data_IF_419379840175
#
_entry.id   IF_419379840175
#
_cell.length_a   1.000
_cell.length_b   1.000
_cell.length_c   1.000
_cell.angle_alpha   90.00
_cell.angle_beta   90.00
_cell.angle_gamma   90.00
#
_symmetry.space_group_name_H-M   'P 1'
#
loop_
_entity.id
_entity.type
_entity.pdbx_description
1 polymer ?
#
# COMPACT_ATOMS: atom_id res chain seq x y z
N UNK A 1 2.24 -30.03 34.43
CA UNK A 1 2.43 -28.74 33.39
C UNK A 1 2.03 -28.80 32.11
N UNK A 2 1.51 -28.75 30.84
CA UNK A 2 1.55 -28.36 29.73
C UNK A 2 2.88 -28.15 29.64
N UNK A 3 3.62 -28.79 28.26
CA UNK A 3 5.04 -29.11 27.64
C UNK A 3 4.67 -27.86 26.76
N UNK A 4 5.41 -26.54 26.68
CA UNK A 4 5.69 -25.61 25.53
C UNK A 4 4.81 -26.14 24.03
N UNK A 5 5.18 -27.51 23.83
CA UNK A 5 4.74 -27.79 22.87
C UNK A 5 3.32 -28.18 22.42
N UNK A 6 2.68 -29.06 23.97
CA UNK A 6 1.54 -29.13 23.97
C UNK A 6 0.51 -28.09 23.86
N UNK A 7 0.82 -26.57 24.80
CA UNK A 7 0.59 -25.05 24.46
C UNK A 7 0.48 -24.89 22.85
N UNK A 8 1.72 -24.97 22.02
CA UNK A 8 1.21 -24.51 20.48
C UNK A 8 0.86 -25.71 19.67
N UNK A 9 0.79 -26.84 20.37
CA UNK A 9 -0.45 -27.64 19.67
C UNK A 9 -2.18 -27.58 19.93
N UNK A 10 -2.01 -26.93 20.71
CA UNK A 10 -3.58 -26.30 21.45
C UNK A 10 -4.08 -25.53 20.27
N UNK A 11 -3.14 -24.32 19.27
CA UNK A 11 -3.73 -23.30 18.12
C UNK A 11 -3.77 -23.89 16.86
N UNK A 12 -3.32 -25.24 16.83
CA UNK A 12 -3.83 -25.99 15.66
C UNK A 12 -5.29 -26.67 15.42
N UNK A 13 -5.47 -26.56 14.35
CA UNK A 13 -6.93 -26.79 14.18
C UNK A 13 -7.48 -28.65 14.18
N UNK A 14 -6.21 -29.38 13.89
CA UNK A 14 -6.16 -30.86 13.61
C UNK A 14 -5.44 -31.23 14.24
N UNK A 15 -5.83 -32.72 14.63
CA UNK A 15 -4.71 -33.61 15.59
C UNK A 15 -3.70 -34.14 15.18
N UNK A 16 -2.51 -34.19 16.11
CA UNK A 16 -0.90 -33.99 15.69
C UNK A 16 -0.93 -35.39 14.43
N UNK A 17 -1.46 -35.90 14.06
CA UNK A 17 -1.54 -37.09 13.25
C UNK A 17 -1.72 -36.90 11.62
N UNK A 18 -2.06 -35.44 11.25
CA UNK A 18 -2.89 -34.94 10.67
C UNK A 18 -2.08 -33.49 9.94
N UNK A 19 -1.82 -33.08 11.08
CA UNK A 19 -0.74 -31.95 10.75
C UNK A 19 0.33 -31.96 10.10
N UNK A 20 0.38 -30.89 8.81
CA UNK A 20 1.15 -30.84 7.74
C UNK A 20 2.32 -30.00 7.91
N UNK A 21 3.01 -29.90 6.91
CA UNK A 21 4.74 -29.43 7.26
C UNK A 21 4.25 -27.72 7.63
N UNK A 22 3.23 -27.40 6.44
CA UNK A 22 3.02 -25.89 6.26
C UNK A 22 2.02 -25.80 7.89
N UNK A 23 0.94 -26.12 8.10
CA UNK A 23 0.65 -26.03 9.56
C UNK A 23 1.28 -25.66 10.74
N UNK A 24 2.70 -26.65 10.63
CA UNK A 24 3.92 -26.51 11.57
C UNK A 24 4.48 -25.24 11.19
N UNK A 25 4.92 -24.99 10.02
CA UNK A 25 5.75 -23.75 9.60
C UNK A 25 5.07 -22.77 10.08
N UNK A 26 3.75 -22.44 9.99
CA UNK A 26 3.00 -21.55 10.03
C UNK A 26 2.89 -21.09 11.93
N UNK A 27 2.57 -22.01 12.56
CA UNK A 27 2.82 -22.41 13.81
C UNK A 27 3.82 -21.88 14.53
N UNK A 28 5.01 -22.42 13.81
CA UNK A 28 6.11 -21.47 14.68
C UNK A 28 6.35 -20.34 14.17
N UNK A 29 5.92 -19.81 12.89
CA UNK A 29 5.93 -17.75 12.56
C UNK A 29 5.14 -17.45 13.69
N UNK A 30 4.07 -18.26 14.34
CA UNK A 30 2.87 -17.63 15.08
C UNK A 30 3.53 -17.08 16.75
N UNK A 31 4.59 -17.62 16.80
CA UNK A 31 5.22 -17.26 18.17
C UNK A 31 6.78 -16.89 18.17
N UNK A 32 7.31 -15.67 19.30
CA UNK A 32 8.58 -15.50 19.03
C UNK A 32 9.40 -16.80 18.54
N UNK A 33 10.40 -16.43 17.99
CA UNK A 33 11.19 -17.62 17.26
C UNK A 33 12.30 -18.06 18.42
N UNK A 34 12.76 -17.63 19.43
CA UNK A 34 12.78 -18.17 20.55
C UNK A 34 12.42 -19.75 21.32
N UNK A 35 11.26 -18.77 21.45
CA UNK A 35 10.51 -20.00 21.82
C UNK A 35 9.57 -20.94 20.59
N UNK A 36 9.63 -20.90 19.76
CA UNK A 36 9.70 -22.13 18.33
C UNK A 36 10.76 -23.00 18.92
N UNK A 37 11.73 -22.23 18.28
CA UNK A 37 13.06 -22.89 18.86
C UNK A 37 13.40 -23.95 20.11
N UNK A 38 12.85 -23.11 21.08
CA UNK A 38 12.53 -24.33 22.43
C UNK A 38 12.04 -25.23 22.42
N UNK A 39 10.54 -24.90 21.99
CA UNK A 39 9.88 -26.03 21.85
C UNK A 39 9.87 -27.35 21.24
N UNK A 40 10.56 -26.25 19.68
CA UNK A 40 11.15 -27.54 18.88
C UNK A 40 11.48 -29.46 19.20
N UNK A 41 12.25 -29.78 20.00
CA UNK A 41 12.82 -31.30 20.35
C UNK A 41 10.99 -31.43 20.88
N UNK A 42 10.39 -30.80 21.65
CA UNK A 42 9.81 -31.86 22.29
C UNK A 42 8.07 -31.63 21.08
N UNK A 43 8.15 -31.39 20.28
CA UNK A 43 7.03 -30.99 18.56
C UNK A 43 7.68 -32.29 17.67
N UNK A 44 8.69 -32.59 17.45
CA UNK A 44 9.02 -33.57 17.04
C UNK A 44 9.17 -35.18 17.56
N UNK A 45 9.15 -35.01 18.61
CA UNK A 45 8.73 -36.10 19.56
C UNK A 45 7.61 -36.63 19.74
N UNK A 46 6.49 -35.51 19.59
CA UNK A 46 4.92 -35.62 20.02
C UNK A 46 4.41 -35.81 18.31
N UNK A 47 5.13 -35.56 16.90
CA UNK A 47 4.65 -35.81 15.89
C UNK A 47 5.32 -36.75 15.39
N UNK A 48 6.45 -37.83 15.78
CA UNK A 48 7.31 -39.15 15.77
C UNK A 48 6.02 -40.00 16.50
N UNK A 49 5.64 -39.54 17.98
CA UNK A 49 4.60 -40.41 18.54
C UNK A 49 3.33 -40.41 18.13
N UNK A 50 2.69 -39.52 17.08
CA UNK A 50 1.58 -39.76 16.35
C UNK A 50 1.31 -40.94 15.20
N UNK A 51 3.01 -40.51 14.80
CA UNK A 51 3.24 -41.71 13.36
C UNK A 51 3.19 -40.65 12.20
N UNK A 52 3.57 -39.35 11.94
CA UNK A 52 3.73 -38.30 10.96
C UNK A 52 4.86 -37.65 11.35
N UNK A 53 6.43 -38.42 11.37
CA UNK A 53 7.47 -37.66 10.96
C UNK A 53 7.13 -37.07 9.61
N UNK A 54 8.16 -35.71 9.78
CA UNK A 54 8.32 -34.73 8.50
C UNK A 54 9.96 -35.00 8.60
N UNK A 55 10.31 -34.91 7.68
CA UNK A 55 11.86 -35.23 6.67
C UNK A 55 12.84 -34.29 8.21
N UNK A 56 13.98 -34.69 7.97
CA UNK A 56 15.28 -34.11 8.58
C UNK A 56 15.85 -33.04 8.32
N UNK A 57 15.56 -32.75 6.72
CA UNK A 57 15.78 -31.30 6.00
C UNK A 57 14.64 -30.32 6.19
N UNK A 58 13.58 -30.66 6.41
CA UNK A 58 12.42 -29.74 7.02
C UNK A 58 12.56 -29.06 8.26
N UNK A 59 13.28 -30.27 9.58
CA UNK A 59 13.66 -29.67 10.85
C UNK A 59 14.53 -28.75 10.81
N UNK A 60 15.70 -29.17 10.20
CA UNK A 60 17.29 -28.44 9.80
C UNK A 60 16.40 -26.92 9.03
N UNK A 61 15.98 -26.89 8.33
CA UNK A 61 15.75 -25.77 7.75
C UNK A 61 14.75 -25.28 8.64
N UNK A 62 13.39 -25.63 9.30
CA UNK A 62 13.05 -24.70 9.90
C UNK A 62 14.26 -24.21 11.41
N UNK A 63 14.89 -24.84 12.01
CA UNK A 63 15.92 -24.60 12.91
C UNK A 63 16.70 -23.21 12.01
N UNK A 64 17.37 -23.56 11.06
CA UNK A 64 18.10 -22.63 10.80
C UNK A 64 17.37 -21.40 10.48
N UNK A 65 15.98 -20.84 9.82
CA UNK A 65 15.16 -20.34 9.39
C UNK A 65 15.02 -19.74 10.46
N UNK A 66 14.53 -20.15 11.41
CA UNK A 66 13.81 -19.58 13.19
C UNK A 66 15.13 -18.97 13.64
N UNK A 67 16.06 -19.20 13.81
CA UNK A 67 17.62 -18.52 14.03
C UNK A 67 17.66 -17.43 13.52
N UNK A 68 17.88 -17.29 12.24
CA UNK A 68 18.34 -16.03 11.42
C UNK A 68 16.78 -15.15 11.66
N UNK A 69 15.37 -15.35 12.18
CA UNK A 69 14.56 -14.52 12.42
C UNK A 69 15.02 -14.07 14.05
N UNK A 70 15.01 -14.43 14.35
CA UNK A 70 15.41 -14.49 16.14
C UNK A 70 16.68 -13.39 15.80
N UNK A 71 17.58 -13.60 15.17
CA UNK A 71 18.89 -12.69 14.81
C UNK A 71 18.85 -11.00 14.04
N UNK A 72 17.28 -10.81 13.75
CA UNK A 72 16.63 -9.55 12.99
C UNK A 72 17.85 -10.15 11.25
N UNK A 73 18.32 -11.30 10.80
CA UNK A 73 18.92 -11.57 9.43
C UNK A 73 18.13 -12.11 8.33
N UNK A 74 16.99 -12.69 8.91
CA UNK A 74 15.89 -13.31 7.54
C UNK A 74 15.23 -11.86 6.92
N UNK A 75 14.59 -12.37 5.74
CA UNK A 75 14.24 -11.51 4.80
C UNK A 75 12.58 -12.04 4.45
N UNK A 76 11.69 -11.51 4.24
CA UNK A 76 10.31 -11.69 4.09
C UNK A 76 10.21 -13.20 2.58
N UNK A 77 10.99 -12.43 1.87
CA UNK A 77 10.90 -13.29 0.78
C UNK A 77 11.88 -14.83 1.19
N UNK A 78 12.83 -14.80 2.13
CA UNK A 78 13.16 -16.15 2.85
C UNK A 78 12.28 -17.03 3.33
N UNK A 79 11.17 -15.96 4.49
CA UNK A 79 10.06 -16.81 5.01
C UNK A 79 9.03 -17.58 3.97
N UNK A 80 8.88 -16.32 2.77
CA UNK A 80 7.66 -16.80 1.84
C UNK A 80 8.28 -17.89 1.37
N UNK A 81 9.60 -17.91 0.81
CA UNK A 81 10.25 -19.36 -0.42
C UNK A 81 10.49 -20.74 0.82
N UNK A 82 10.35 -20.47 2.10
CA UNK A 82 10.39 -21.62 2.95
C UNK A 82 9.25 -22.32 3.25
N UNK A 83 8.15 -21.69 3.26
CA UNK A 83 6.53 -22.00 3.68
C UNK A 83 6.04 -22.31 2.26
N UNK A 84 6.74 -21.80 0.80
CA UNK A 84 6.42 -22.37 -0.46
C UNK A 84 6.90 -24.11 -0.46
N UNK A 85 8.51 -23.80 0.57
CA UNK A 85 8.86 -25.41 0.30
C UNK A 85 7.80 -26.28 1.06
N UNK A 86 6.85 -25.66 2.04
CA UNK A 86 6.29 -26.83 2.57
C UNK A 86 5.27 -27.76 1.70
N UNK A 87 5.55 -27.40 0.02
CA UNK A 87 4.59 -28.22 -0.85
C UNK A 87 3.20 -27.80 -0.79
N UNK A 88 2.55 -26.81 0.48
CA UNK A 88 0.90 -26.76 -0.03
C UNK A 88 0.71 -24.97 0.43
N UNK A 89 1.95 -24.61 0.78
CA UNK A 89 1.62 -22.83 0.37
C UNK A 89 1.93 -22.47 -0.92
N UNK A 90 -0.07 -21.81 -1.71
CA UNK A 90 0.43 -21.52 -2.46
C UNK A 90 1.14 -20.16 -2.58
N UNK A 91 2.18 -20.36 -4.26
CA UNK A 91 3.16 -19.29 -4.34
C UNK A 91 2.36 -18.06 -4.91
N UNK A 92 3.05 -17.30 -4.92
CA UNK A 92 1.88 -15.93 -5.49
C UNK A 92 2.72 -15.58 -7.20
N UNK A 93 1.43 -16.10 -7.87
CA UNK A 93 1.59 -16.00 -9.18
C UNK A 93 1.88 -14.93 -9.89
N UNK A 94 2.88 -14.61 -10.17
CA UNK A 94 3.98 -13.59 -11.29
C UNK A 94 2.68 -13.16 -12.18
N UNK A 95 2.26 -11.57 -11.48
CA UNK A 95 1.49 -10.62 -12.28
C UNK A 95 0.17 -10.34 -11.79
N UNK A 96 -0.39 -10.84 -10.83
CA UNK A 96 -1.99 -11.01 -10.54
C UNK A 96 -1.78 -10.74 -9.12
N UNK A 97 -0.59 -11.02 -7.69
CA UNK A 97 -0.60 -10.68 -6.24
C UNK A 97 -2.16 -11.37 -5.76
N UNK A 98 -2.21 -12.32 -6.11
CA UNK A 98 -3.75 -13.30 -5.91
C UNK A 98 -3.37 -13.31 -4.44
N UNK A 99 -3.00 -13.87 -3.98
CA UNK A 99 -2.43 -14.13 -2.15
C UNK A 99 -1.98 -13.22 -1.52
N UNK A 100 -2.15 -11.50 -1.49
CA UNK A 100 -2.24 -10.65 -0.73
C UNK A 100 -1.83 -11.05 0.92
N UNK A 101 -1.34 -10.28 1.70
CA UNK A 101 -1.16 -10.28 2.80
C UNK A 101 -2.48 -10.49 3.17
N UNK A 102 -3.04 -11.70 4.47
CA UNK A 102 -3.53 -12.90 4.83
C UNK A 102 -4.81 -11.97 5.36
N UNK A 103 -4.39 -10.90 6.20
CA UNK A 103 -5.32 -10.14 6.65
C UNK A 103 -6.49 -9.13 6.00
N UNK A 104 -5.85 -8.46 4.40
CA UNK A 104 -6.62 -8.55 3.69
C UNK A 104 -7.39 -9.15 2.52
N UNK A 105 -7.32 -10.34 2.67
CA UNK A 105 -8.91 -11.19 1.64
C UNK A 105 -9.56 -10.94 2.16
N UNK A 106 -10.51 -11.17 1.17
CA UNK A 106 -11.77 -10.67 1.13
C UNK A 106 -12.17 -12.26 1.17
N UNK A 107 -13.64 -12.65 1.66
CA UNK A 107 -14.43 -13.82 1.93
C UNK A 107 -14.18 -14.96 0.96
N UNK A 108 -14.38 -14.11 -0.33
CA UNK A 108 -13.64 -15.32 -1.61
C UNK A 108 -12.41 -15.49 -1.33
N UNK A 109 -11.91 -14.80 -1.50
CA UNK A 109 -10.53 -14.86 -1.58
C UNK A 109 -9.70 -16.05 -0.67
N UNK A 110 -10.25 -15.97 0.50
CA UNK A 110 -10.03 -17.26 1.48
C UNK A 110 -10.68 -18.09 1.13
N UNK A 111 -11.86 -18.51 1.02
CA UNK A 111 -12.29 -19.68 0.09
C UNK A 111 -11.65 -20.27 -0.90
N UNK A 112 -10.95 -19.41 -1.57
CA UNK A 112 -10.30 -20.26 -3.03
C UNK A 112 -8.69 -20.61 -2.41
N UNK A 113 -8.28 -19.48 -1.26
CA UNK A 113 -7.06 -20.04 -1.03
C UNK A 113 -6.89 -21.24 -0.62
N UNK A 114 -8.05 -21.72 0.99
CA UNK A 114 -8.05 -22.67 1.35
C UNK A 114 -8.16 -23.95 0.44
N UNK A 115 -9.47 -23.62 -0.91
CA UNK A 115 -9.41 -24.51 -1.69
C UNK A 115 -8.51 -25.14 -2.74
N UNK A 116 -7.60 -24.36 -2.94
CA UNK A 116 -5.94 -24.34 -3.56
C UNK A 116 -5.26 -25.09 -2.67
N UNK A 117 -5.06 -25.24 -0.76
CA UNK A 117 -4.40 -25.69 0.33
C UNK A 117 -5.10 -27.03 -0.12
N UNK A 118 -6.35 -27.44 0.03
CA UNK A 118 -6.42 -28.49 0.11
C UNK A 118 -6.39 -29.40 -1.19
N UNK A 119 -6.35 -29.15 -2.48
CA UNK A 119 -5.32 -29.50 -3.53
C UNK A 119 -4.45 -29.56 -3.70
N UNK A 120 -3.51 -28.68 -3.22
CA UNK A 120 -2.12 -28.94 -2.97
C UNK A 120 -1.69 -30.40 -2.14
N UNK A 121 -2.57 -30.37 -0.73
CA UNK A 121 -2.68 -31.59 -0.01
C UNK A 121 -2.71 -32.93 -0.58
N UNK A 122 -3.61 -32.57 -1.43
CA UNK A 122 -4.20 -33.71 -2.46
C UNK A 122 -2.86 -34.24 -3.08
N UNK A 123 -2.41 -33.55 -4.04
CA UNK A 123 -1.19 -33.83 -4.75
C UNK A 123 0.03 -34.48 -4.00
N UNK A 124 0.62 -33.50 -2.52
CA UNK A 124 1.58 -33.91 -1.68
C UNK A 124 1.31 -35.16 -1.11
N UNK A 125 -0.08 -35.48 -0.59
CA UNK A 125 -0.31 -36.93 -0.68
C UNK A 125 0.02 -38.48 -1.77
N UNK A 126 -0.57 -37.97 -2.69
CA UNK A 126 -0.25 -38.53 -4.12
C UNK A 126 1.50 -38.74 -4.14
N UNK A 127 2.25 -38.01 -3.83
CA UNK A 127 3.72 -37.60 -3.75
C UNK A 127 3.91 -37.39 -5.30
N UNK A 128 3.09 -36.49 -5.58
CA UNK A 128 3.34 -35.63 -7.14
C UNK A 128 3.62 -34.48 -7.05
N UNK A 129 4.15 -34.05 -5.57
CA UNK A 129 4.82 -32.81 -4.84
C UNK A 129 5.87 -33.40 -4.23
N UNK A 130 7.08 -33.06 -4.42
CA UNK A 130 8.46 -33.47 -3.61
C UNK A 130 8.70 -32.44 -2.84
N UNK A 131 8.56 -32.00 -1.53
CA UNK A 131 9.05 -30.73 -1.05
C UNK A 131 10.36 -30.85 -0.65
N UNK A 132 10.96 -32.20 -0.56
CA UNK A 132 12.65 -32.42 -0.19
C UNK A 132 13.31 -31.70 -1.70
N UNK A 133 12.83 -31.35 -2.81
CA UNK A 133 13.19 -30.71 -4.06
C UNK A 133 12.95 -29.29 -3.65
N UNK A 134 11.41 -29.33 -3.19
CA UNK A 134 11.30 -28.15 -2.89
C UNK A 134 12.23 -27.08 -2.37
N UNK A 135 12.52 -27.43 -0.92
CA UNK A 135 13.89 -26.80 0.26
C UNK A 135 14.94 -27.02 -0.70
N UNK A 136 15.34 -28.28 -1.53
CA UNK A 136 16.45 -27.75 -1.86
C UNK A 136 16.71 -26.49 -3.40
N UNK A 137 15.96 -25.93 -3.48
CA UNK A 137 15.45 -25.15 -4.53
C UNK A 137 15.89 -25.84 -6.22
N UNK A 138 15.21 -27.02 -6.29
CA UNK A 138 15.09 -27.34 -7.56
C UNK A 138 14.38 -26.49 -8.53
N UNK A 139 14.95 -26.22 -9.33
CA UNK A 139 13.87 -25.25 -10.34
C UNK A 139 12.97 -25.84 -11.16
N UNK A 140 13.22 -27.09 -11.92
CA UNK A 140 12.44 -27.62 -11.96
C UNK A 140 11.54 -28.05 -11.36
N UNK A 141 11.31 -28.55 -9.69
CA UNK A 141 10.10 -28.58 -9.04
C UNK A 141 9.42 -27.28 -8.74
N UNK A 142 10.24 -26.48 -8.61
CA UNK A 142 9.28 -24.89 -8.67
C UNK A 142 8.39 -25.13 -9.66
N UNK A 143 8.94 -25.20 -11.15
CA UNK A 143 8.51 -24.94 -11.82
C UNK A 143 7.19 -25.80 -12.79
N UNK A 144 7.45 -27.09 -11.83
CA UNK A 144 6.08 -28.35 -11.68
C UNK A 144 4.75 -27.61 -11.02
N UNK A 145 5.54 -27.18 -9.19
CA UNK A 145 4.87 -26.39 -8.15
C UNK A 145 3.80 -25.43 -8.58
N UNK A 146 4.64 -24.46 -9.53
CA UNK A 146 3.72 -23.27 -10.41
C UNK A 146 2.89 -23.85 -11.10
N UNK A 147 3.46 -24.30 -12.42
CA UNK A 147 2.52 -24.95 -13.26
C UNK A 147 1.26 -25.68 -12.58
N UNK A 148 1.07 -26.12 -11.51
CA UNK A 148 0.14 -26.70 -11.20
C UNK A 148 -0.98 -25.68 -10.45
N UNK A 149 -0.14 -25.35 -9.74
CA UNK A 149 -1.41 -23.58 -9.27
C UNK A 149 -1.67 -23.41 -10.36
N UNK A 150 -1.38 -22.40 -11.70
CA UNK A 150 -1.80 -21.56 -12.77
C UNK A 150 -2.71 -22.96 -13.62
N UNK A 151 -2.65 -23.81 -13.40
CA UNK A 151 -3.58 -24.71 -14.13
C UNK A 151 -4.37 -24.93 -13.05
N UNK A 152 -4.92 -25.13 -12.16
CA UNK A 152 -5.83 -25.48 -10.48
C UNK A 152 -6.64 -23.23 -10.89
N UNK A 153 -6.07 -22.47 -10.78
CA UNK A 153 -6.29 -21.17 -11.18
C UNK A 153 -7.44 -20.97 -12.53
N UNK A 154 -6.53 -22.00 -13.50
CA UNK A 154 -7.55 -21.41 -14.82
C UNK A 154 -8.26 -22.24 -15.57
N UNK A 155 -8.86 -23.76 -14.46
CA UNK A 155 -9.42 -24.50 -14.72
C UNK A 155 -10.79 -24.77 -14.01
N UNK A 156 -12.26 -24.93 -14.42
CA UNK A 156 -13.02 -24.63 -13.93
C UNK A 156 -13.15 -26.09 -12.70
N UNK A 157 -13.56 -25.68 -11.38
CA UNK A 157 -14.15 -25.98 -10.00
C UNK A 157 -15.25 -27.07 -10.44
N UNK A 158 -15.36 -28.00 -9.86
CA UNK A 158 -16.84 -29.24 -9.84
C UNK A 158 -17.86 -28.42 -9.59
N UNK A 159 -17.92 -26.98 -9.34
CA UNK A 159 -18.84 -26.24 -8.98
C UNK A 159 -19.21 -25.14 -10.26
N UNK A 160 -18.45 -25.72 -10.81
CA UNK A 160 -18.27 -24.58 -12.72
C UNK A 160 -17.37 -23.53 -12.32
N UNK A 161 -16.70 -22.87 -11.39
CA UNK A 161 -16.19 -21.52 -10.61
C UNK A 161 -14.85 -21.89 -11.39
N UNK A 162 -14.19 -20.68 -12.15
CA UNK A 162 -13.22 -20.84 -12.61
C UNK A 162 -12.29 -19.53 -11.56
N UNK A 163 -11.36 -20.01 -10.46
CA UNK A 163 -10.86 -19.53 -10.05
C UNK A 163 -10.48 -17.90 -10.13
N UNK A 164 -9.74 -17.76 -11.01
CA UNK A 164 -8.98 -16.76 -11.86
C UNK A 164 -9.95 -15.77 -12.29
N UNK A 165 -11.10 -16.13 -12.38
CA UNK A 165 -12.52 -14.98 -13.24
C UNK A 165 -12.81 -14.75 -11.94
N UNK A 166 -13.42 -15.34 -11.04
CA UNK A 166 -14.24 -15.15 -9.79
C UNK A 166 -13.51 -14.01 -8.92
N UNK A 167 -11.73 -14.28 -8.87
CA UNK A 167 -11.28 -13.31 -8.28
C UNK A 167 -10.77 -11.94 -8.77
N UNK A 168 -11.46 -11.98 -10.33
CA UNK A 168 -10.96 -10.95 -11.32
C UNK A 168 -12.12 -10.16 -10.87
N UNK A 169 -13.40 -10.86 -11.35
CA UNK A 169 -14.31 -10.19 -10.93
C UNK A 169 -15.32 -9.78 -9.69
N UNK A 170 -14.19 -10.18 -8.84
CA UNK A 170 -14.39 -9.70 -7.14
C UNK A 170 -13.43 -8.17 -6.94
N UNK A 171 -11.93 -8.39 -7.69
CA UNK A 171 -11.12 -6.77 -7.97
C UNK A 171 -12.69 -5.95 -9.08
N UNK A 172 -13.24 -6.52 -9.85
CA UNK A 172 -14.03 -5.74 -10.46
C UNK A 172 -14.97 -5.08 -9.64
N UNK A 173 -15.38 -5.47 -8.29
CA UNK A 173 -16.59 -4.82 -7.44
C UNK A 173 -15.65 -3.64 -6.10
N UNK A 174 -14.26 -4.01 -5.95
CA UNK A 174 -13.64 -2.81 -5.68
C UNK A 174 -13.62 -1.98 -6.78
N UNK A 175 -13.43 -2.13 -8.17
CA UNK A 175 -13.73 -1.52 -9.51
C UNK A 175 -14.77 -0.52 -9.09
N UNK A 176 -15.74 -1.08 -7.93
CA UNK A 176 -17.56 -0.48 -8.32
C UNK A 176 -17.18 1.27 -7.07
N UNK A 177 -15.91 0.51 -6.13
CA UNK A 177 -15.53 1.53 -5.11
C UNK A 177 -14.75 2.99 -5.93
N UNK A 178 -13.74 2.18 -6.72
CA UNK A 178 -13.20 3.13 -7.60
C UNK A 178 -13.42 3.87 -8.79
N UNK A 179 -14.52 3.28 -9.17
CA UNK A 179 -15.54 4.17 -9.47
C UNK A 179 -16.98 5.10 -9.26
N UNK A 180 -16.77 4.90 -8.37
CA UNK A 180 -17.50 5.58 -7.08
C UNK A 180 -16.77 6.64 -6.74
N UNK A 181 -15.31 6.52 -6.38
CA UNK A 181 -14.04 7.43 -6.38
C UNK A 181 -14.01 8.48 -7.39
N UNK A 182 -13.99 7.99 -8.55
CA UNK A 182 -13.08 8.50 -10.02
C UNK A 182 -14.36 9.26 -9.88
N UNK A 183 -15.57 8.95 -10.02
CA UNK A 183 -17.27 9.68 -10.11
C UNK A 183 -16.97 10.86 -9.00
N UNK A 184 -16.66 10.51 -7.51
CA UNK A 184 -16.36 11.68 -6.88
C UNK A 184 -15.39 12.77 -7.77
N UNK A 185 -14.18 12.28 -7.78
CA UNK A 185 -13.03 13.22 -8.32
C UNK A 185 -13.45 14.05 -9.55
N UNK A 186 -14.59 13.32 -10.85
CA UNK A 186 -15.05 13.77 -11.72
C UNK A 186 -16.04 15.24 -11.50
N UNK A 187 -16.89 14.93 -10.23
CA UNK A 187 -17.87 15.44 -9.84
C UNK A 187 -17.15 16.78 -9.00
N UNK A 188 -16.61 16.74 -8.04
CA UNK A 188 -15.85 17.83 -7.50
C UNK A 188 -14.69 18.40 -8.75
N UNK A 189 -14.19 18.05 -9.67
CA UNK A 189 -13.25 18.57 -10.65
C UNK A 189 -14.21 19.34 -11.64
N UNK A 190 -15.33 18.98 -12.10
CA UNK A 190 -16.92 19.78 -12.39
C UNK A 190 -16.86 20.44 -11.61
N UNK A 191 -17.27 20.88 -10.95
CA UNK A 191 -17.62 22.17 -9.45
C UNK A 191 -17.12 22.72 -9.34
N UNK A 192 -15.39 22.53 -9.33
CA UNK A 192 -14.47 23.35 -9.43
C UNK A 192 -14.14 24.20 -10.63
N UNK A 193 -14.45 23.58 -11.81
CA UNK A 193 -14.66 24.52 -13.01
C UNK A 193 -15.19 25.53 -13.21
N UNK A 194 -16.92 25.19 -12.50
CA UNK A 194 -17.82 26.20 -12.61
C UNK A 194 -17.42 27.04 -11.94
N UNK A 195 -17.09 27.01 -10.87
CA UNK A 195 -16.37 27.96 -9.51
C UNK A 195 -16.01 28.68 -10.73
N UNK A 196 -14.25 28.42 -11.39
CA UNK A 196 -13.18 28.95 -11.82
C UNK A 196 -13.97 29.53 -13.02
N UNK A 197 -15.06 29.12 -13.77
CA UNK A 197 -15.69 30.34 -14.78
C UNK A 197 -16.61 31.16 -14.33
N UNK A 198 -17.02 30.92 -12.87
CA UNK A 198 -17.44 31.98 -12.29
C UNK A 198 -16.70 33.25 -11.57
N UNK A 199 -15.04 32.89 -11.39
CA UNK A 199 -14.32 33.86 -11.16
C UNK A 199 -13.74 34.83 -12.21
N UNK A 200 -13.53 33.88 -13.28
CA UNK A 200 -13.58 34.71 -14.75
C UNK A 200 -11.88 34.48 -14.97
N UNK A 201 -10.96 35.12 -15.31
CA UNK A 201 -10.22 34.95 -16.23
C UNK A 201 -8.64 35.17 -15.06
N UNK A 202 -8.03 34.27 -15.21
CA UNK A 202 -6.55 34.25 -14.47
C UNK A 202 -5.66 33.72 -14.80
N UNK A 203 -4.81 35.17 -15.28
CA UNK A 203 -3.96 34.72 -16.31
C UNK A 203 -2.49 34.28 -15.43
N UNK A 204 -2.18 33.26 -15.77
CA UNK A 204 -0.51 32.59 -16.07
C UNK A 204 0.27 34.05 -15.00
N UNK A 205 1.03 33.57 -14.03
CA UNK A 205 2.03 34.78 -13.58
C UNK A 205 3.13 33.98 -14.11
N UNK A 206 3.84 34.50 -15.44
CA UNK A 206 4.75 34.00 -16.13
C UNK A 206 6.64 34.38 -14.98
N UNK A 207 6.49 35.92 -14.52
CA UNK A 207 7.88 35.92 -13.99
C UNK A 207 7.65 35.30 -12.46
N UNK A 208 6.87 35.46 -11.84
CA UNK A 208 6.65 34.51 -10.87
C UNK A 208 6.30 32.98 -10.58
N UNK A 209 5.90 32.34 -11.47
CA UNK A 209 6.26 30.83 -11.90
C UNK A 209 7.92 30.64 -12.11
N UNK A 210 8.34 31.74 -13.20
CA UNK A 210 10.01 31.15 -13.81
C UNK A 210 11.07 31.46 -12.29
N UNK A 211 10.26 32.58 -11.49
CA UNK A 211 11.22 32.58 -9.99
C UNK A 211 11.19 31.57 -9.45
N UNK A 212 9.65 31.03 -9.38
CA UNK A 212 9.66 29.89 -8.00
C UNK A 212 10.31 28.82 -8.95
N UNK A 213 9.82 28.22 -10.07
CA UNK A 213 10.68 26.79 -10.56
C UNK A 213 12.40 27.07 -10.52
N UNK A 214 13.21 28.00 -10.59
CA UNK A 214 14.25 28.30 -10.27
C UNK A 214 14.79 27.97 -8.95
N UNK A 215 13.83 28.37 -7.68
CA UNK A 215 14.30 28.17 -6.34
C UNK A 215 14.30 26.67 -6.57
N UNK A 216 13.09 26.41 -6.58
CA UNK A 216 12.19 24.70 -6.72
C UNK A 216 13.81 23.80 -7.28
N UNK A 217 14.35 23.86 -8.08
CA UNK A 217 15.26 22.96 -9.43
C UNK A 217 16.37 23.17 -8.06
N UNK A 218 16.80 24.15 -7.47
CA UNK A 218 17.79 24.32 -6.32
C UNK A 218 17.60 23.76 -5.62
N UNK A 219 15.81 23.73 -4.64
CA UNK A 219 16.04 23.23 -3.36
C UNK A 219 15.50 21.37 -3.36
N UNK A 220 15.41 21.37 -4.36
CA UNK A 220 14.76 19.75 -4.71
C UNK A 220 16.09 18.73 -4.81
N UNK A 221 17.20 19.65 -4.62
CA UNK A 221 18.68 18.81 -4.14
C UNK A 221 18.75 18.70 -2.53
N UNK A 222 18.42 19.96 -2.38
CA UNK A 222 18.50 19.78 -1.16
C UNK A 222 18.31 18.76 0.17
N UNK A 223 17.04 18.06 -0.04
CA UNK A 223 16.50 16.72 0.81
C UNK A 223 15.95 17.52 1.92
N UNK A 224 16.00 18.55 2.50
CA UNK A 224 15.53 18.99 3.62
C UNK A 224 13.71 18.95 3.24
N UNK A 225 13.27 18.76 4.82
CA UNK A 225 11.88 19.01 4.81
C UNK A 225 11.72 20.63 4.77
N UNK A 226 10.40 21.09 4.24
CA UNK A 226 9.41 20.13 3.36
C UNK A 226 9.96 19.64 2.23
N UNK A 227 10.55 19.58 1.74
CA UNK A 227 11.17 19.57 -0.01
C UNK A 227 11.17 18.16 0.01
N UNK A 228 11.90 17.20 0.84
CA UNK A 228 11.63 15.84 0.53
C UNK A 228 10.57 15.33 0.40
N UNK A 229 9.34 15.39 0.95
CA UNK A 229 7.57 15.18 1.08
C UNK A 229 7.22 15.80 -0.36
N UNK A 230 7.60 17.26 -0.56
CA UNK A 230 6.61 17.50 -1.94
C UNK A 230 7.96 16.48 -3.61
N UNK A 231 8.90 15.84 -3.41
CA UNK A 231 9.92 15.21 -3.86
C UNK A 231 9.23 13.85 -4.30
N UNK A 232 8.98 13.55 -2.55
CA UNK A 232 8.42 12.41 -2.67
C UNK A 232 6.86 11.64 -3.54
N UNK A 233 6.30 12.99 -3.18
CA UNK A 233 4.68 12.80 -3.26
C UNK A 233 4.93 13.55 -5.36
N UNK A 234 5.49 13.61 -5.71
CA UNK A 234 5.37 14.24 -7.14
C UNK A 234 5.91 13.38 -8.24
N UNK A 235 6.83 12.68 -7.15
CA UNK A 235 7.58 11.30 -8.13
C UNK A 235 8.97 12.03 -8.99
N UNK A 236 8.97 13.35 -8.94
CA UNK A 236 9.96 14.14 -9.67
C UNK A 236 11.59 13.86 -9.25
N UNK A 237 11.96 13.42 -10.53
CA UNK A 237 13.57 13.11 -10.55
C UNK A 237 14.68 14.67 -9.73
N UNK A 238 15.03 14.85 -9.13
CA UNK A 238 15.72 16.42 -8.73
C UNK A 238 17.29 16.50 -9.37
N UNK A 239 17.65 15.43 -10.01
CA UNK A 239 18.93 15.20 -10.91
C UNK A 239 18.49 15.63 -12.41
N UNK A 240 17.26 15.73 -12.72
CA UNK A 240 16.69 15.53 -14.44
C UNK A 240 15.26 16.55 -14.14
N UNK A 241 15.05 17.75 -13.41
CA UNK A 241 13.77 17.90 -13.53
C UNK A 241 13.45 18.46 -14.59
N UNK A 242 11.71 18.83 -15.07
CA UNK A 242 11.64 19.21 -15.73
C UNK A 242 11.75 20.48 -16.63
N UNK A 243 12.26 20.88 -17.97
CA UNK A 243 12.61 22.13 -18.19
C UNK A 243 11.77 23.18 -18.72
N UNK A 244 10.92 22.49 -18.69
CA UNK A 244 9.29 23.52 -19.06
C UNK A 244 8.69 23.93 -17.10
N UNK A 245 9.04 24.88 -16.81
CA UNK A 245 8.20 25.42 -15.62
C UNK A 245 7.07 25.28 -15.21
N UNK A 246 6.17 25.70 -16.44
CA UNK A 246 4.40 24.83 -16.20
C UNK A 246 4.56 23.44 -15.66
N UNK A 247 4.64 22.50 -16.44
CA UNK A 247 4.91 21.65 -16.46
C UNK A 247 6.00 20.75 -14.64
N UNK A 248 6.54 21.23 -14.62
CA UNK A 248 7.41 20.88 -13.02
C UNK A 248 6.63 21.65 -12.21
N UNK A 249 6.12 23.15 -12.10
CA UNK A 249 5.14 23.38 -11.66
C UNK A 249 4.32 22.93 -10.72
N UNK A 250 3.00 22.26 -12.14
CA UNK A 250 1.71 21.70 -11.61
C UNK A 250 2.28 20.08 -11.18
N UNK A 251 3.03 20.11 -11.97
CA UNK A 251 3.75 18.08 -11.29
C UNK A 251 3.95 18.13 -10.12
N UNK A 252 4.62 19.15 -9.24
CA UNK A 252 4.71 19.41 -8.15
C UNK A 252 3.84 19.68 -6.96
N UNK A 253 2.63 20.52 -7.39
CA UNK A 253 2.14 21.11 -6.99
C UNK A 253 0.88 19.46 -7.01
N UNK A 254 0.47 18.90 -8.02
CA UNK A 254 -0.35 17.89 -7.99
C UNK A 254 -0.28 16.66 -6.72
N UNK A 255 1.20 16.42 -6.87
CA UNK A 255 2.02 15.55 -5.54
C UNK A 255 1.55 16.23 -4.39
N UNK A 256 1.67 17.17 -3.95
CA UNK A 256 0.50 17.75 -2.73
C UNK A 256 -0.85 17.27 -2.56
N UNK A 257 -1.53 16.84 -3.73
CA UNK A 257 -3.16 16.48 -3.28
C UNK A 257 -2.90 15.21 -4.09
N UNK A 258 -2.07 14.85 -4.65
CA UNK A 258 -2.34 13.33 -4.72
C UNK A 258 -1.09 12.55 -4.45
N UNK A 259 -0.19 12.52 -3.37
CA UNK A 259 0.93 11.90 -3.60
C UNK A 259 1.40 10.01 -3.81
N UNK A 260 2.31 10.93 -4.79
CA UNK A 260 2.83 9.07 -5.47
C UNK A 260 3.05 8.31 -4.38
N UNK A 261 2.96 8.40 -2.94
CA UNK A 261 3.90 7.51 -2.06
C UNK A 261 3.12 6.83 -1.53
N UNK A 262 3.37 5.06 -1.06
CA UNK A 262 2.43 4.75 -0.64
C UNK A 262 2.84 4.45 0.89
N UNK A 263 2.16 4.84 2.11
CA UNK A 263 2.22 5.05 3.67
C UNK A 263 2.49 4.20 4.14
N UNK A 264 4.35 3.60 4.15
CA UNK A 264 4.76 2.51 5.00
C UNK A 264 4.07 2.82 6.50
N UNK A 265 4.08 1.40 7.27
CA UNK A 265 3.32 1.55 8.71
C UNK A 265 4.46 2.56 9.58
N UNK A 266 5.41 3.36 9.24
CA UNK A 266 6.27 4.08 10.41
C UNK A 266 5.77 5.65 9.56
N UNK A 267 4.62 6.13 8.67
CA UNK A 267 4.42 7.08 8.43
C UNK A 267 4.03 8.14 9.50
N UNK A 268 5.16 9.13 9.50
CA UNK A 268 4.79 10.16 10.21
C UNK A 268 3.31 10.87 10.36
N UNK A 269 2.27 11.24 11.63
CA UNK A 269 1.10 12.23 11.76
C UNK A 269 0.85 13.24 10.60
N UNK A 270 1.98 13.80 10.49
CA UNK A 270 2.12 15.07 9.26
C UNK A 270 2.26 14.38 8.58
N UNK A 271 2.22 13.42 7.81
CA UNK A 271 2.57 12.78 6.67
C UNK A 271 0.92 11.97 6.20
N UNK A 272 0.62 11.78 7.34
CA UNK A 272 -0.67 10.98 7.00
C UNK A 272 -1.68 11.74 7.23
N UNK A 273 -1.46 12.99 7.40
CA UNK A 273 -2.64 14.22 7.56
C UNK A 273 -3.25 14.68 5.89
N UNK A 274 -1.77 14.42 5.12
CA UNK A 274 -2.29 14.84 3.53
C UNK A 274 -2.71 13.61 2.46
N UNK A 275 -2.76 12.67 3.32
CA UNK A 275 -3.20 11.85 3.13
C UNK A 275 -5.41 11.94 3.91
N UNK A 276 -5.30 12.48 4.68
CA UNK A 276 -6.65 12.60 5.32
C UNK A 276 -7.86 13.16 4.59
N UNK A 277 -7.61 14.44 3.47
CA UNK A 277 -8.04 15.53 2.90
C UNK A 277 -8.81 14.45 1.54
N UNK A 278 -10.57 14.63 2.08
CA UNK A 278 -10.82 14.01 0.53
C UNK A 278 -11.55 14.77 -0.39
N UNK A 279 -11.70 14.96 -1.87
CA UNK A 279 -12.36 15.72 -2.36
C UNK A 279 -13.16 17.19 -2.22
N UNK A 280 -13.80 16.50 -1.08
CA UNK A 280 -14.73 17.49 -0.86
C UNK A 280 -14.18 18.72 0.06
N UNK A 281 -13.39 18.48 1.15
CA UNK A 281 -12.86 19.26 1.56
C UNK A 281 -11.49 19.76 0.99
N UNK A 282 -10.86 19.37 -0.28
CA UNK A 282 -9.85 19.89 -1.38
C UNK A 282 -10.65 21.09 -2.29
N UNK A 283 -11.55 20.72 -2.51
CA UNK A 283 -12.98 21.69 -3.59
C UNK A 283 -13.12 22.78 -2.40
N UNK A 284 -13.94 22.77 -1.31
CA UNK A 284 -14.23 23.68 0.00
C UNK A 284 -12.89 24.79 -0.02
N UNK A 285 -11.76 24.28 0.53
CA UNK A 285 -11.07 25.17 0.78
C UNK A 285 -10.30 25.52 -0.38
N UNK A 286 -9.47 25.08 -1.92
CA UNK A 286 -9.52 25.52 -3.14
C UNK A 286 -10.57 26.83 -4.28
N UNK A 287 -11.87 26.50 -3.69
CA UNK A 287 -12.66 27.38 -4.39
C UNK A 287 -12.88 28.20 -3.32
N UNK A 288 -12.84 28.16 -1.57
CA UNK A 288 -12.77 29.42 -1.32
C UNK A 288 -11.55 30.42 -2.13
N UNK A 289 -10.02 29.72 -2.29
CA UNK A 289 -9.04 31.07 -2.49
C UNK A 289 -9.58 31.38 -3.72
N UNK A 290 -9.77 30.45 -4.34
CA UNK A 290 -10.11 30.48 -6.00
C UNK A 290 -11.07 32.15 -6.21
N UNK A 291 -12.02 32.18 -5.41
CA UNK A 291 -13.55 32.85 -4.86
C UNK A 291 -12.38 34.26 -4.56
N UNK A 292 -11.59 34.25 -3.38
CA UNK A 292 -11.12 35.27 -2.64
C UNK A 292 -9.88 35.94 -3.37
N UNK A 293 -9.10 35.06 -4.07
CA UNK A 293 -8.30 36.17 -5.19
C UNK A 293 -6.66 36.04 -4.41
N UNK A 294 -5.77 36.66 -4.99
CA UNK A 294 -4.63 37.19 -4.72
C UNK A 294 -4.60 37.43 -2.89
N UNK A 295 -3.87 37.71 -2.14
CA UNK A 295 -3.97 37.73 -1.16
C UNK A 295 -4.71 37.31 0.18
N UNK A 296 -5.72 36.70 -0.37
CA UNK A 296 -6.50 35.66 0.67
C UNK A 296 -5.47 34.54 1.50
N UNK A 297 -5.79 34.94 3.28
CA UNK A 297 -5.33 34.23 4.23
C UNK A 297 -5.38 32.69 4.00
N UNK A 298 -4.72 32.07 3.90
CA UNK A 298 -4.58 30.61 3.31
C UNK A 298 -3.34 30.06 4.23
N UNK A 299 -3.55 30.65 5.38
CA UNK A 299 -3.24 29.85 6.85
C UNK A 299 -3.81 28.26 7.01
N UNK A 300 -3.32 27.24 7.94
CA UNK A 300 -4.19 26.14 8.08
C UNK A 300 -5.12 26.17 8.53
N UNK A 301 -5.27 27.05 10.01
CA UNK A 301 -6.81 27.74 10.77
C UNK A 301 -7.39 28.20 9.75
N UNK A 302 -7.20 29.25 8.68
CA UNK A 302 -7.96 29.71 7.93
C UNK A 302 -8.59 28.80 6.67
N UNK A 303 -7.68 27.63 5.91
CA UNK A 303 -8.15 26.60 5.61
C UNK A 303 -9.17 25.71 5.82
N UNK A 304 -8.67 25.59 7.20
CA UNK A 304 -10.29 24.54 7.91
C UNK A 304 -11.73 25.30 8.26
N UNK A 305 -11.62 26.77 8.02
CA UNK A 305 -12.75 26.94 8.16
C UNK A 305 -13.44 27.14 7.30
N UNK A 306 -13.07 26.63 5.69
CA UNK A 306 -13.82 26.22 4.69
C UNK A 306 -14.50 24.97 4.41
N UNK A 307 -14.22 24.11 5.77
CA UNK A 307 -14.50 22.99 5.31
C UNK A 307 -16.04 22.72 6.06
N UNK A 308 -17.00 21.59 5.46
CA UNK A 308 -18.64 21.90 6.11
C UNK A 308 -18.17 21.28 7.50
N UNK A 309 -16.97 20.70 8.14
CA UNK A 309 -17.50 19.94 9.45
C UNK A 309 -16.79 20.98 10.74
N UNK A 310 -16.27 22.15 9.90
CA UNK A 310 -15.22 22.90 10.87
C UNK A 310 -16.91 23.96 11.66
N UNK A 311 -17.44 23.34 12.56
CA UNK A 311 -18.77 23.75 13.20
C UNK A 311 -18.15 24.69 14.20
N UNK A 312 -17.20 24.54 15.03
CA UNK A 312 -16.40 25.10 16.47
C UNK A 312 -14.83 25.46 16.02
N UNK A 313 -14.29 25.99 17.50
CA UNK A 313 -13.00 26.34 17.59
C UNK A 313 -12.47 25.06 18.00
N UNK A 314 -12.59 23.75 18.64
CA UNK A 314 -12.24 22.62 18.80
C UNK A 314 -12.09 21.69 17.61
N UNK A 315 -12.94 21.74 16.57
CA UNK A 315 -12.68 20.90 15.25
C UNK A 315 -11.72 22.08 14.12
N UNK A 316 -12.17 23.65 14.06
CA UNK A 316 -11.22 23.83 13.35
C UNK A 316 -9.84 23.57 13.94
N UNK A 317 -9.74 23.79 15.16
CA UNK A 317 -8.10 23.26 15.16
C UNK A 317 -8.10 21.81 15.31
N UNK A 318 -8.61 20.90 15.15
CA UNK A 318 -8.57 19.60 14.56
C UNK A 318 -8.33 19.31 13.14
N UNK A 319 -9.25 20.28 12.19
CA UNK A 319 -9.09 20.10 10.33
C UNK A 319 -7.99 20.93 10.35
N UNK A 320 -7.61 22.39 11.20
CA UNK A 320 -6.34 22.54 10.57
C UNK A 320 -5.07 21.55 11.01
N UNK A 321 -5.14 20.72 11.78
CA UNK A 321 -3.83 19.48 11.60
C UNK A 321 -3.65 19.39 10.24
N UNK A 322 -4.33 18.89 9.24
CA UNK A 322 -4.65 18.63 8.62
C UNK A 322 -3.97 18.99 7.21
N UNK A 323 -4.17 20.64 7.43
CA UNK A 323 -3.68 21.96 6.48
C UNK A 323 -1.97 22.16 6.70
N UNK A 324 -2.06 21.70 7.80
CA UNK A 324 -0.05 22.18 8.15
C UNK A 324 1.15 21.74 7.19
N UNK A 325 0.93 20.77 6.74
CA UNK A 325 2.33 19.59 5.86
C UNK A 325 1.78 20.81 4.25
N UNK A 326 0.29 20.69 4.11
CA UNK A 326 -0.02 21.55 2.82
C UNK A 326 0.69 22.97 2.97
N UNK A 327 0.34 23.31 4.07
CA UNK A 327 0.44 25.04 3.84
C UNK A 327 2.13 24.96 3.50
N UNK A 328 2.61 24.36 4.35
CA UNK A 328 4.34 24.44 4.27
C UNK A 328 4.76 24.05 2.66
N UNK A 329 4.30 22.73 2.11
CA UNK A 329 4.80 22.24 0.84
C UNK A 329 4.33 23.82 0.14
N UNK A 330 2.76 24.57 -0.03
CA UNK A 330 2.40 25.27 -1.13
C UNK A 330 3.41 26.76 -0.38
N UNK A 331 4.07 26.81 0.70
CA UNK A 331 5.18 27.99 0.92
C UNK A 331 6.64 27.67 -0.01
N UNK A 332 7.32 26.24 -0.26
CA UNK A 332 7.93 25.86 -1.15
C UNK A 332 7.52 26.65 -2.80
N UNK A 333 5.89 26.00 -3.27
CA UNK A 333 5.85 26.22 -4.18
C UNK A 333 6.13 27.38 -4.06
N UNK A 334 6.01 28.86 -3.61
CA UNK A 334 5.51 30.48 -3.76
C UNK A 334 4.13 30.33 -4.21
N UNK A 335 3.03 29.47 -4.01
CA UNK A 335 1.88 28.86 -3.86
C UNK A 335 1.54 30.26 -2.96
N UNK A 336 2.17 30.39 -1.81
CA UNK A 336 1.69 31.36 -0.47
C UNK A 336 2.96 32.13 -0.30
N UNK A 337 2.73 33.69 0.73
CA UNK A 337 3.66 34.27 0.98
C UNK A 337 4.14 33.87 2.12
N UNK A 338 5.48 34.61 2.76
CA UNK A 338 5.77 35.13 4.29
C UNK A 338 4.66 34.81 5.45
N UNK A 339 3.37 35.32 4.93
CA UNK A 339 2.34 35.70 5.69
C UNK A 339 1.00 34.63 5.62
N UNK A 340 1.51 33.53 5.09
CA UNK A 340 0.31 32.47 4.37
C UNK A 340 -0.91 33.32 3.43
N UNK A 341 -0.25 33.98 3.03
CA UNK A 341 -1.15 34.58 1.26
C UNK A 341 -1.11 33.73 0.06
N UNK A 342 -2.47 33.82 -0.01
CA UNK A 342 -2.22 33.87 -1.50
C UNK A 342 -1.45 34.24 -2.99
N UNK A 343 -0.51 33.81 -3.11
CA UNK A 343 -0.08 34.58 -4.50
C UNK A 343 -0.95 34.70 -5.43
N UNK A 344 -0.09 35.41 -6.63
CA UNK A 344 -0.85 35.58 -7.58
C UNK A 344 -0.63 34.00 -8.40
N UNK A 345 0.42 33.22 -7.90
CA UNK A 345 1.17 32.18 -8.38
C UNK A 345 0.20 30.81 -8.16
N UNK A 346 0.06 30.93 -6.91
CA UNK A 346 -1.28 29.97 -6.64
C UNK A 346 -2.42 30.34 -6.39
N UNK A 347 -3.20 31.51 -7.25
CA UNK A 347 -4.38 31.83 -7.07
C UNK A 347 -4.27 31.09 -8.51
N UNK A 348 -3.65 31.08 -9.71
CA UNK A 348 -3.35 30.59 -11.29
C UNK A 348 -3.53 29.14 -10.63
N UNK A 349 -1.96 28.84 -9.95
CA UNK A 349 -1.59 27.47 -10.26
C UNK A 349 -2.54 26.29 -9.54
N UNK A 350 -2.63 26.20 -8.00
CA UNK A 350 -3.47 25.03 -7.27
C UNK A 350 -4.57 24.51 -7.58
N UNK A 351 -5.70 25.71 -8.20
CA UNK A 351 -6.99 25.28 -8.84
C UNK A 351 -6.45 24.74 -10.53
N UNK A 352 -5.61 24.81 -11.12
CA UNK A 352 -5.25 24.06 -11.74
C UNK A 352 -4.60 22.43 -11.87
N UNK A 353 -3.81 22.68 -10.30
CA UNK A 353 -3.05 21.21 -10.29
C UNK A 353 -4.09 20.34 -9.44
N UNK A 354 -5.24 20.84 -9.10
CA UNK A 354 -6.36 19.94 -8.33
C UNK A 354 -7.34 19.47 -9.38
N UNK A 355 -7.21 19.89 -10.99
CA UNK A 355 -7.50 19.87 -11.77
C UNK A 355 -6.97 18.68 -12.38
N UNK A 356 -5.59 18.65 -12.65
CA UNK A 356 -5.10 18.40 -12.98
C UNK A 356 -4.64 16.28 -12.42
N UNK A 357 -5.07 16.87 -10.94
CA UNK A 357 -4.84 15.63 -10.06
C UNK A 357 -6.37 14.76 -10.26
N UNK A 358 -7.15 15.50 -10.43
CA UNK A 358 -8.59 14.29 -10.52
C UNK A 358 -9.40 14.03 -11.99
N UNK A 359 -8.54 14.85 -13.26
CA UNK A 359 -8.51 14.41 -14.63
C UNK A 359 -7.79 13.20 -15.07
N UNK A 360 -7.18 12.24 -14.31
CA UNK A 360 -6.06 11.62 -14.87
C UNK A 360 -5.21 11.92 -16.16
N UNK A 361 -5.65 13.18 -16.45
CA UNK A 361 -4.73 13.66 -17.77
C UNK A 361 -3.16 14.62 -17.09
N UNK A 362 -2.09 13.18 -17.14
CA UNK A 362 -0.75 13.17 -16.65
C UNK A 362 -0.38 14.11 -18.62
N UNK A 363 -0.13 15.48 -18.60
CA UNK A 363 0.24 15.86 -19.32
C UNK A 363 1.93 15.20 -19.93
N UNK A 364 2.13 14.21 -20.87
CA UNK A 364 3.04 13.46 -21.05
C UNK A 364 4.10 14.72 -21.71
#
# INVERSE_FOLDING_TARGET
MATDAARLLAHTHRPPAELTRRDVARLMLNVPSKDALAAMPALRRELLAAGSPFSAGFWESTESLLRRIAEGAATVGEVHRWLEATGTEPTAIMGLYVWDVESARTPLGRELHDLLVAHLEGYLSAGDIDPERLLADDTTARQEYLSLQERWMTSPLPDGRVPMHELLDEEDEDDDFLAEWEAAEQAAANELRDVLADVGERPRPDPELHAACRNLRTALRDGSWPVEILRAGSGVDPNNPDSDDQRLWLRLAEGVVNPMYDPSAGTSVDEIATIALDHEDWLAAVAALARGGPATPASATNLARFLEDADDDDDIRVLAGWFITVVEQWRVLGALDEHERLTPLGWWGIPEALLQAWSGDTVV
#
